data_IF_612442460966
#
_entry.id   IF_612442460966
#
_cell.length_a   1.000
_cell.length_b   1.000
_cell.length_c   1.000
_cell.angle_alpha   90.00
_cell.angle_beta   90.00
_cell.angle_gamma   90.00
#
_symmetry.space_group_name_H-M   'P 1'
#
loop_
_entity.id
_entity.type
_entity.pdbx_description
1 polymer ?
#
# COMPACT_ATOMS: atom_id res chain seq x y z
N UNK A 1 27.18 -6.69 12.95
CA UNK A 1 27.78 -7.60 11.88
C UNK A 1 27.26 -6.83 10.41
N UNK A 2 27.37 -6.19 10.06
CA UNK A 2 26.50 -5.31 8.60
C UNK A 2 27.40 -6.44 7.36
N UNK A 3 25.78 -7.37 7.31
CA UNK A 3 25.67 -8.44 6.07
C UNK A 3 25.24 -7.52 4.84
N UNK A 4 26.21 -7.40 4.13
CA UNK A 4 26.26 -6.59 2.99
C UNK A 4 25.76 -7.68 1.92
N UNK A 5 24.21 -7.75 2.03
CA UNK A 5 24.15 -8.68 0.46
C UNK A 5 23.94 -8.13 -0.68
N UNK A 6 24.75 -8.58 -1.41
CA UNK A 6 25.38 -8.59 -2.74
C UNK A 6 23.38 -8.56 -3.32
N UNK A 7 23.41 -7.43 -3.93
CA UNK A 7 21.79 -7.33 -4.86
C UNK A 7 22.37 -8.04 -5.94
N UNK A 8 21.39 -9.37 -6.10
CA UNK A 8 21.23 -10.40 -7.07
C UNK A 8 19.29 -9.74 -7.45
N UNK A 9 19.35 -9.06 -8.07
CA UNK A 9 17.78 -8.81 -8.99
C UNK A 9 17.00 -8.00 -8.15
N UNK A 10 17.12 -7.65 -7.27
CA UNK A 10 16.36 -6.98 -6.16
C UNK A 10 15.38 -7.66 -5.36
N UNK A 11 15.64 -8.86 -5.32
CA UNK A 11 14.79 -9.50 -4.39
C UNK A 11 15.79 -10.32 -3.13
N UNK A 12 14.90 -9.83 -1.68
CA UNK A 12 15.70 -10.83 -0.85
C UNK A 12 15.68 -12.14 -1.11
N UNK A 13 16.97 -12.63 -0.73
CA UNK A 13 16.92 -14.45 -0.76
C UNK A 13 16.04 -14.57 0.91
N UNK A 14 15.11 -15.75 0.25
CA UNK A 14 14.16 -16.17 1.50
C UNK A 14 14.46 -17.14 2.32
N UNK A 15 15.97 -17.52 2.08
CA UNK A 15 16.20 -18.44 2.57
C UNK A 15 16.94 -17.65 3.54
N UNK A 16 17.52 -16.70 3.61
CA UNK A 16 18.64 -15.65 4.50
C UNK A 16 17.03 -15.24 5.32
N UNK A 17 16.12 -14.79 4.76
CA UNK A 17 15.10 -14.26 5.83
C UNK A 17 14.52 -14.98 6.55
N UNK A 18 14.50 -16.24 5.94
CA UNK A 18 13.80 -17.37 7.00
C UNK A 18 14.41 -17.97 8.16
N UNK A 19 15.73 -17.70 8.02
CA UNK A 19 17.19 -17.59 9.22
C UNK A 19 17.06 -16.74 10.03
N UNK A 20 16.76 -15.63 9.87
CA UNK A 20 16.55 -14.80 10.62
C UNK A 20 15.32 -14.81 11.48
N UNK A 21 13.99 -15.50 10.81
CA UNK A 21 12.87 -15.55 11.64
C UNK A 21 13.00 -17.29 12.45
N UNK A 22 14.09 -18.01 12.13
CA UNK A 22 14.15 -19.06 12.81
C UNK A 22 14.48 -19.01 14.06
N UNK A 23 15.54 -17.89 14.31
CA UNK A 23 16.47 -17.42 15.78
C UNK A 23 15.59 -16.88 16.76
N UNK A 24 14.00 -16.58 16.04
CA UNK A 24 13.23 -15.90 17.29
C UNK A 24 13.93 -14.57 17.54
N UNK A 25 14.76 -13.81 17.02
CA UNK A 25 15.38 -12.45 17.30
C UNK A 25 14.31 -11.61 16.10
N UNK A 26 13.40 -10.56 16.90
CA UNK A 26 12.97 -9.45 15.95
C UNK A 26 14.14 -9.09 15.48
N UNK A 27 13.87 -8.47 14.28
CA UNK A 27 14.85 -7.63 13.11
C UNK A 27 15.27 -6.54 14.31
N UNK A 28 16.26 -6.01 14.75
CA UNK A 28 16.51 -4.94 15.44
C UNK A 28 15.98 -3.68 14.49
N UNK A 29 15.39 -2.65 15.29
CA UNK A 29 15.14 -1.47 14.34
C UNK A 29 16.31 -0.88 13.16
N UNK A 30 17.35 -1.47 13.82
CA UNK A 30 18.34 -0.69 12.48
C UNK A 30 18.90 -2.00 11.42
N UNK A 31 18.35 -2.92 10.97
CA UNK A 31 18.24 -3.64 10.32
C UNK A 31 17.43 -2.75 9.27
N UNK A 32 18.50 -2.14 8.55
CA UNK A 32 17.87 -1.43 7.26
C UNK A 32 17.53 -3.01 5.92
N UNK A 33 16.95 -3.59 5.72
CA UNK A 33 17.20 -4.49 4.77
C UNK A 33 16.54 -3.12 3.55
N UNK A 34 17.58 -3.09 2.83
CA UNK A 34 18.07 -2.23 1.62
C UNK A 34 17.58 -2.97 0.35
N UNK A 35 15.99 -3.23 0.30
CA UNK A 35 15.65 -3.52 -0.84
C UNK A 35 15.65 -3.16 -2.41
N UNK A 36 16.34 -3.31 -3.10
CA UNK A 36 16.48 -2.77 -4.52
C UNK A 36 15.84 -2.89 -5.16
N UNK A 37 14.91 -2.46 -5.40
CA UNK A 37 14.14 -3.15 -6.40
C UNK A 37 14.21 -2.15 -8.10
N UNK A 38 13.74 -2.98 -9.03
CA UNK A 38 14.81 -2.40 -10.77
C UNK A 38 13.64 -0.91 -10.91
N UNK A 39 12.75 -0.66 -10.56
CA UNK A 39 11.88 0.41 -10.93
C UNK A 39 11.44 1.08 -10.05
N UNK A 40 12.29 1.71 -8.55
CA UNK A 40 12.41 2.57 -7.63
C UNK A 40 10.80 2.52 -6.86
N UNK A 41 10.61 1.07 -6.74
CA UNK A 41 9.27 0.49 -5.82
C UNK A 41 9.44 0.86 -4.54
N UNK A 42 10.39 0.66 -3.87
CA UNK A 42 10.85 1.06 -2.37
C UNK A 42 10.22 2.73 -2.13
N UNK A 43 11.38 3.53 -2.94
CA UNK A 43 11.07 5.06 -2.83
C UNK A 43 9.45 5.10 -3.25
N UNK A 44 8.79 4.97 -4.22
CA UNK A 44 7.52 5.01 -4.58
C UNK A 44 6.40 4.57 -3.45
N UNK A 45 6.91 3.42 -3.18
CA UNK A 45 6.09 2.85 -1.80
C UNK A 45 6.05 3.58 -0.71
N UNK A 46 7.08 4.25 -0.18
CA UNK A 46 7.25 5.03 0.70
C UNK A 46 6.56 6.16 0.44
N UNK A 47 6.46 7.07 -0.59
CA UNK A 47 5.43 8.08 -0.72
C UNK A 47 4.22 7.40 -0.73
N UNK A 48 3.63 7.06 -1.65
CA UNK A 48 2.28 6.29 -1.21
C UNK A 48 1.71 5.94 0.27
N UNK A 49 3.23 5.56 1.08
CA UNK A 49 2.46 5.46 2.44
C UNK A 49 2.85 7.09 3.33
N UNK A 50 3.56 7.95 2.88
CA UNK A 50 3.35 9.24 3.41
C UNK A 50 2.46 9.91 2.90
N UNK A 51 1.55 9.76 1.74
CA UNK A 51 0.50 10.54 1.01
C UNK A 51 -0.81 9.49 1.79
N UNK A 52 -0.84 8.41 2.15
CA UNK A 52 -2.05 7.84 2.95
C UNK A 52 -1.93 8.60 4.32
N UNK A 53 -0.74 8.41 5.22
CA UNK A 53 -0.69 9.15 6.47
C UNK A 53 -1.44 10.32 6.37
N UNK A 54 -0.88 11.61 5.33
CA UNK A 54 -1.45 12.92 5.15
C UNK A 54 -2.88 12.78 5.00
N UNK A 55 -3.11 11.79 4.40
CA UNK A 55 -4.96 11.91 4.36
C UNK A 55 -5.70 11.71 5.89
N UNK A 56 -5.06 11.06 6.93
CA UNK A 56 -5.72 10.54 7.73
C UNK A 56 -5.54 11.30 8.84
N UNK A 57 -3.88 12.31 9.04
CA UNK A 57 -4.35 13.62 9.65
C UNK A 57 -5.18 14.89 9.48
N UNK A 58 -5.16 14.71 8.15
CA UNK A 58 -5.98 16.01 7.46
C UNK A 58 -7.41 15.38 7.83
N UNK A 59 -8.01 14.55 7.82
CA UNK A 59 -9.32 14.20 8.06
C UNK A 59 -10.02 13.37 9.88
N UNK A 60 -8.70 13.11 10.22
CA UNK A 60 -8.85 12.78 11.97
C UNK A 60 -8.17 13.69 13.05
N UNK A 61 -7.70 14.77 12.25
CA UNK A 61 -7.31 15.71 13.61
C UNK A 61 -8.12 16.45 14.19
N UNK A 62 -9.58 16.36 13.99
CA UNK A 62 -10.61 16.74 14.91
C UNK A 62 -11.17 16.06 15.79
N UNK A 63 -10.80 14.89 16.48
CA UNK A 63 -10.66 14.11 17.60
C UNK A 63 -12.28 13.30 17.52
N UNK A 64 -13.09 13.80 17.21
CA UNK A 64 -14.29 12.81 16.88
C UNK A 64 -14.52 11.98 16.10
N UNK A 65 -15.54 10.84 16.89
CA UNK A 65 -15.55 9.42 15.87
C UNK A 65 -16.77 9.64 14.68
N UNK A 66 -16.32 10.67 14.24
CA UNK A 66 -17.58 11.58 13.02
C UNK A 66 -17.05 9.73 11.95
N UNK A 67 -18.24 9.36 11.51
CA UNK A 67 -18.25 8.57 10.59
C UNK A 67 -18.25 9.25 9.51
N UNK A 68 -17.29 8.48 8.74
CA UNK A 68 -16.54 9.49 7.49
C UNK A 68 -17.64 8.99 6.23
N UNK A 69 -17.55 9.85 5.54
CA UNK A 69 -18.16 9.53 4.30
C UNK A 69 -17.90 8.43 3.46
N UNK A 70 -16.96 7.13 3.58
CA UNK A 70 -16.60 6.26 3.29
C UNK A 70 -17.42 5.00 4.25
N UNK A 71 -17.37 5.01 5.34
CA UNK A 71 -17.87 4.19 6.07
C UNK A 71 -19.53 3.95 6.03
N UNK A 72 -19.85 5.21 5.24
CA UNK A 72 -21.41 5.42 5.11
C UNK A 72 -21.59 4.58 3.58
N UNK A 73 -20.74 4.63 2.73
CA UNK A 73 -20.73 4.42 1.36
C UNK A 73 -20.55 2.62 1.51
N UNK A 74 -19.59 2.18 2.62
CA UNK A 74 -19.81 0.92 3.15
C UNK A 74 -20.96 0.35 3.33
N UNK A 75 -21.35 1.07 4.14
CA UNK A 75 -22.58 0.33 4.93
C UNK A 75 -23.69 0.45 3.64
N UNK A 76 -23.76 1.00 2.58
CA UNK A 76 -24.59 1.05 1.74
C UNK A 76 -24.57 -0.10 1.14
N UNK A 77 -22.88 -1.08 1.07
CA UNK A 77 -22.56 -2.02 0.06
C UNK A 77 -21.94 -1.12 -1.11
N UNK A 78 -21.39 0.21 -1.35
CA UNK A 78 -21.18 0.53 -2.29
C UNK A 78 -19.57 0.12 -2.23
N UNK A 79 -18.68 0.10 -1.49
CA UNK A 79 -17.76 0.68 -0.92
C UNK A 79 -16.40 -0.11 -1.97
N UNK A 80 -16.65 -0.85 -2.93
CA UNK A 80 -15.91 -1.62 -4.06
C UNK A 80 -16.02 -0.95 -4.95
N UNK A 81 -17.61 -0.76 -5.22
CA UNK A 81 -18.47 0.25 -6.37
C UNK A 81 -17.45 1.52 -6.65
N UNK A 82 -17.76 1.98 -5.50
CA UNK A 82 -16.66 3.43 -5.06
C UNK A 82 -15.43 3.61 -5.31
N UNK A 83 -14.61 2.30 -4.87
CA UNK A 83 -13.18 2.30 -5.34
C UNK A 83 -12.88 2.44 -6.52
N UNK A 84 -13.32 1.43 -7.00
CA UNK A 84 -13.22 1.03 -8.51
C UNK A 84 -13.55 1.93 -9.33
N UNK A 85 -14.83 2.98 -9.53
CA UNK A 85 -15.26 4.09 -9.70
C UNK A 85 -14.12 5.17 -9.65
N UNK A 86 -13.37 5.40 -8.67
CA UNK A 86 -12.47 6.18 -8.59
C UNK A 86 -11.19 5.70 -9.18
N UNK A 87 -11.01 4.62 -9.19
CA UNK A 87 -9.59 3.62 -10.17
C UNK A 87 -10.09 4.30 -11.74
N UNK A 88 -10.80 4.16 -12.08
CA UNK A 88 -11.45 4.46 -13.64
C UNK A 88 -11.01 5.55 -13.83
N UNK A 89 -11.74 6.58 -13.09
CA UNK A 89 -11.59 7.87 -12.94
C UNK A 89 -10.46 9.06 -13.03
N UNK A 90 -9.29 8.78 -12.13
CA UNK A 90 -8.45 8.72 -12.24
C UNK A 90 -7.41 8.51 -13.45
N UNK A 91 -7.25 7.17 -13.64
CA UNK A 91 -6.98 6.65 -15.03
C UNK A 91 -7.07 7.06 -16.46
N UNK A 92 -8.60 7.43 -16.07
CA UNK A 92 -9.40 7.86 -17.31
C UNK A 92 -8.27 9.27 -18.07
N UNK A 93 -7.50 9.92 -16.73
CA UNK A 93 -6.96 11.86 -16.41
C UNK A 93 -6.10 12.05 -16.73
N UNK A 94 -5.00 10.49 -15.58
CA UNK A 94 -4.23 10.92 -14.97
C UNK A 94 -2.95 11.82 -16.11
N UNK A 95 -3.07 11.84 -17.60
CA UNK A 95 -2.42 12.52 -18.65
C UNK A 95 -2.55 13.93 -18.98
N UNK A 96 -3.98 13.99 -18.69
CA UNK A 96 -4.88 15.63 -19.51
C UNK A 96 -4.44 16.54 -19.08
N UNK A 97 -4.34 16.48 -17.44
CA UNK A 97 -4.44 17.51 -16.47
C UNK A 97 -3.27 18.60 -15.91
N UNK A 98 -1.87 17.79 -16.06
CA UNK A 98 -0.80 18.04 -15.52
C UNK A 98 -0.54 17.59 -14.05
N UNK A 99 -1.61 16.78 -13.46
CA UNK A 99 -1.68 16.36 -12.28
C UNK A 99 -1.31 14.75 -12.25
N UNK A 100 -0.19 14.35 -12.91
CA UNK A 100 -0.25 12.78 -13.38
C UNK A 100 0.45 11.98 -11.95
N UNK A 101 1.14 12.72 -11.23
CA UNK A 101 1.59 12.04 -10.21
C UNK A 101 0.33 11.42 -8.57
N UNK A 102 0.10 13.08 -9.02
CA UNK A 102 -1.74 13.03 -7.60
C UNK A 102 -2.30 11.75 -8.14
N UNK A 103 -2.59 12.02 -9.41
CA UNK A 103 -3.98 10.84 -10.09
C UNK A 103 -3.21 9.53 -9.70
N UNK A 104 -2.68 9.32 -9.91
CA UNK A 104 -1.31 7.84 -9.88
C UNK A 104 -1.34 7.36 -8.24
N UNK A 105 -0.94 8.10 -7.80
CA UNK A 105 -1.01 7.78 -6.29
C UNK A 105 -2.27 7.49 -5.72
N UNK A 106 -3.43 8.26 -6.15
CA UNK A 106 -4.84 8.01 -5.77
C UNK A 106 -5.93 6.47 -6.59
N UNK A 107 -5.09 6.47 -7.54
CA UNK A 107 -5.02 4.98 -8.19
C UNK A 107 -4.50 4.16 -7.33
N UNK A 108 -3.80 4.60 -6.79
CA UNK A 108 -2.62 3.36 -6.02
C UNK A 108 -3.50 3.15 -4.49
N UNK A 109 -3.93 4.54 -3.90
CA UNK A 109 -4.41 4.00 -2.42
C UNK A 109 -5.60 3.73 -2.48
N UNK A 110 -6.66 4.50 -3.49
CA UNK A 110 -7.98 3.35 -3.84
C UNK A 110 -7.95 1.97 -4.35
N UNK A 111 -6.95 1.37 -4.68
CA UNK A 111 -6.35 -0.01 -4.92
C UNK A 111 -6.56 -0.22 -3.91
N UNK A 112 -5.83 0.00 -3.14
CA UNK A 112 -5.07 -0.56 -1.61
C UNK A 112 -6.61 -0.64 -0.92
N UNK A 113 -7.65 0.28 -0.72
CA UNK A 113 -8.53 0.28 -0.46
C UNK A 113 -10.22 -0.83 -1.00
N UNK A 114 -10.02 -0.38 -2.14
CA UNK A 114 -10.51 -2.03 -2.91
C UNK A 114 -10.31 -3.34 -2.11
N UNK A 115 -8.67 -3.59 -2.59
CA UNK A 115 -8.28 -4.77 -1.88
C UNK A 115 -9.19 -5.12 -0.47
N UNK A 116 -8.91 -4.12 0.37
CA UNK A 116 -9.32 -4.17 1.99
C UNK A 116 -11.14 -4.50 1.83
N UNK A 117 -12.02 -3.35 0.82
CA UNK A 117 -12.84 -4.07 1.27
C UNK A 117 -13.41 -5.70 0.33
N UNK A 118 -12.83 -5.78 -0.84
CA UNK A 118 -12.63 -7.49 -1.20
C UNK A 118 -12.32 -8.31 -0.22
N UNK A 119 -11.48 -8.36 0.89
CA UNK A 119 -11.04 -8.96 1.55
C UNK A 119 -12.09 -9.07 2.29
N UNK A 120 -13.05 -8.11 2.95
CA UNK A 120 -14.21 -8.57 3.64
C UNK A 120 -15.28 -9.15 2.98
N UNK A 121 -15.65 -9.26 1.68
CA UNK A 121 -16.46 -10.23 1.07
C UNK A 121 -16.20 -11.32 0.37
N UNK A 122 -14.84 -11.19 0.22
CA UNK A 122 -14.99 -12.54 -0.37
C UNK A 122 -14.16 -13.59 0.23
N UNK A 123 -14.11 -15.25 0.48
CA UNK A 123 -13.37 -16.30 0.61
C UNK A 123 -11.94 -15.58 -0.31
N UNK A 124 -11.39 -15.06 0.74
CA UNK A 124 -9.53 -15.39 0.80
C UNK A 124 -9.04 -16.19 -0.71
N UNK A 125 -9.23 -16.03 -1.92
CA UNK A 125 -8.42 -17.05 -3.13
C UNK A 125 -6.40 -16.84 -2.21
N UNK A 126 -6.41 -18.22 -2.02
CA UNK A 126 -4.88 -18.35 -2.03
C UNK A 126 -4.75 -18.39 -3.36
N UNK A 127 -3.35 -17.79 -4.03
CA UNK A 127 -2.51 -17.86 -4.79
C UNK A 127 -1.73 -19.07 -4.95
N UNK A 128 -2.11 -19.73 -6.67
CA UNK A 128 -1.75 -21.54 -6.69
C UNK A 128 0.35 -20.77 -6.28
N UNK A 129 0.17 -22.20 -5.69
CA UNK A 129 1.93 -21.95 -5.02
C UNK A 129 2.87 -22.47 -6.18
#
# INVERSE_FOLDING_TARGET
>A
MKLKQQKKHGLLDIDTFNLYNQEGEKPSYNFEITMAYKYNEEALLQELRDYISGTYEQHYSSGNDSIQTLDLIEACGDAEAFCRSNILKYASRYDRKGTARRDIIKILHYGLLLLHFSDKTSVRETYPQ
#
